data_IF_475739310325
#
_entry.id   IF_475739310325
#
_cell.length_a   1.000
_cell.length_b   1.000
_cell.length_c   1.000
_cell.angle_alpha   90.00
_cell.angle_beta   90.00
_cell.angle_gamma   90.00
#
_symmetry.space_group_name_H-M   'P 1'
#
loop_
_entity.id
_entity.type
_entity.pdbx_description
1 polymer ?
#
# COMPACT_ATOMS: atom_id res chain seq x y z
N UNK A 1 3.54 -1.40 -18.43
CA UNK A 1 4.65 -0.74 -17.38
C UNK A 1 4.32 -1.94 -16.24
N UNK A 2 5.17 -1.89 -15.11
CA UNK A 2 4.85 -2.86 -14.74
C UNK A 2 3.92 -1.89 -13.47
N UNK A 3 3.06 -2.65 -12.15
CA UNK A 3 1.74 -2.11 -11.34
C UNK A 3 3.35 -0.93 -10.48
N UNK A 4 2.63 0.16 -9.98
CA UNK A 4 3.45 1.20 -9.08
C UNK A 4 3.19 0.41 -7.43
N UNK A 5 1.97 -0.20 -7.57
CA UNK A 5 1.81 -1.09 -6.21
C UNK A 5 2.72 -2.31 -5.84
N UNK A 6 3.33 -2.62 -4.73
CA UNK A 6 4.17 -3.61 -4.93
C UNK A 6 3.69 -4.91 -4.85
N UNK A 7 2.36 -4.82 -3.56
CA UNK A 7 1.91 -5.50 -3.54
C UNK A 7 1.09 -6.72 -5.11
N UNK A 8 1.35 -5.92 -6.26
CA UNK A 8 1.19 -6.45 -7.64
C UNK A 8 2.06 -6.93 -8.33
N UNK A 9 3.47 -6.99 -8.00
CA UNK A 9 4.16 -7.56 -8.26
C UNK A 9 4.03 -8.74 -7.99
N UNK A 10 5.55 -9.46 -8.80
CA UNK A 10 5.95 -11.08 -8.38
C UNK A 10 6.47 -10.67 -7.06
N UNK A 11 5.95 -12.04 -6.14
CA UNK A 11 6.81 -12.06 -4.67
C UNK A 11 8.07 -12.66 -4.65
N UNK A 12 8.70 -11.93 -3.98
CA UNK A 12 10.69 -12.61 -4.13
C UNK A 12 10.61 -13.77 -3.48
N UNK A 13 9.79 -14.17 -2.76
CA UNK A 13 9.38 -15.52 -1.57
C UNK A 13 7.97 -16.20 -1.57
N UNK A 14 7.29 -16.62 -1.89
CA UNK A 14 6.35 -17.59 -1.21
C UNK A 14 6.85 -18.10 0.57
N UNK A 15 6.49 -17.78 1.23
CA UNK A 15 6.54 -18.41 2.65
C UNK A 15 5.41 -19.60 3.28
N UNK A 16 5.99 -20.73 3.35
CA UNK A 16 5.65 -22.18 3.60
C UNK A 16 5.49 -21.92 5.54
N UNK A 17 4.88 -22.94 5.73
CA UNK A 17 4.15 -23.07 6.79
C UNK A 17 5.09 -22.95 8.28
N UNK A 18 6.69 -23.19 8.22
CA UNK A 18 7.62 -23.38 9.14
C UNK A 18 7.62 -21.65 9.10
N UNK A 19 8.26 -21.06 7.81
CA UNK A 19 8.32 -19.47 7.91
C UNK A 19 7.02 -18.77 8.61
N UNK A 20 6.06 -18.86 8.25
CA UNK A 20 5.06 -18.58 8.96
C UNK A 20 5.25 -18.31 10.63
N UNK A 21 5.11 -20.03 10.66
CA UNK A 21 5.85 -19.92 12.91
C UNK A 21 6.32 -19.19 13.09
N UNK A 22 7.73 -19.31 12.43
CA UNK A 22 8.59 -18.21 12.76
C UNK A 22 8.66 -17.20 12.72
N UNK A 23 7.66 -16.42 12.20
CA UNK A 23 6.91 -14.65 11.48
C UNK A 23 6.06 -14.79 13.56
N UNK A 24 5.39 -16.26 13.38
CA UNK A 24 4.27 -15.80 14.51
C UNK A 24 5.18 -15.66 16.26
N UNK A 25 6.43 -16.40 16.13
CA UNK A 25 7.21 -15.89 17.42
C UNK A 25 7.46 -14.51 17.71
N UNK A 26 8.36 -13.85 16.59
CA UNK A 26 8.04 -12.76 16.49
C UNK A 26 7.32 -11.72 17.19
N UNK A 27 5.92 -12.19 16.94
CA UNK A 27 4.75 -11.66 17.07
C UNK A 27 4.47 -11.91 18.82
N UNK A 28 5.00 -12.87 19.10
CA UNK A 28 4.05 -13.47 20.35
C UNK A 28 4.17 -12.12 21.51
N UNK A 29 4.60 -10.82 21.56
CA UNK A 29 3.92 -10.10 22.79
C UNK A 29 2.82 -9.26 22.21
N UNK A 30 2.49 -9.29 20.91
CA UNK A 30 1.05 -8.69 20.12
C UNK A 30 -0.64 -8.99 20.94
N UNK A 31 -0.49 -8.38 21.59
CA UNK A 31 -1.77 -8.82 22.67
C UNK A 31 -3.13 -8.74 21.43
N UNK A 32 -3.13 -8.02 20.52
CA UNK A 32 -4.20 -7.76 19.38
C UNK A 32 -3.48 -8.61 18.24
N UNK A 33 -2.82 -10.12 18.49
CA UNK A 33 -2.35 -10.75 17.57
C UNK A 33 -3.48 -11.00 16.63
N UNK A 34 -3.86 -10.68 15.67
CA UNK A 34 -4.86 -12.20 14.86
C UNK A 34 -4.47 -13.45 14.83
N UNK A 35 -5.76 -14.30 14.69
CA UNK A 35 -5.75 -15.84 14.57
C UNK A 35 -5.09 -16.15 13.06
N UNK A 36 -3.29 -16.49 13.49
CA UNK A 36 -2.83 -16.80 12.28
C UNK A 36 -2.68 -18.41 12.19
N UNK A 37 -3.13 -19.16 11.54
CA UNK A 37 -3.04 -20.66 11.44
C UNK A 37 -2.13 -21.01 10.67
N UNK A 38 -0.67 -21.20 10.46
CA UNK A 38 0.19 -21.52 9.75
C UNK A 38 0.03 -22.91 8.44
N UNK A 39 -1.43 -23.44 9.19
CA UNK A 39 -1.77 -24.35 8.38
C UNK A 39 -2.08 -23.94 6.77
N UNK A 40 -3.41 -23.03 7.41
CA UNK A 40 -3.92 -22.03 6.29
C UNK A 40 -3.43 -20.77 5.69
N UNK A 41 -2.67 -20.03 6.55
CA UNK A 41 -2.41 -19.04 6.23
C UNK A 41 -1.09 -19.24 5.03
N UNK A 42 -1.34 -18.25 3.63
CA UNK A 42 -0.97 -17.74 2.56
C UNK A 42 0.38 -16.59 2.88
N UNK A 43 1.88 -17.11 2.78
CA UNK A 43 2.58 -15.89 3.46
C UNK A 43 3.56 -15.20 1.72
N UNK A 44 3.62 -14.04 1.61
CA UNK A 44 4.41 -13.79 0.34
C UNK A 44 5.27 -12.63 0.70
N UNK A 45 6.41 -12.81 0.46
CA UNK A 45 7.55 -11.74 0.82
C UNK A 45 7.44 -10.61 -0.64
N UNK A 46 7.96 -9.55 -0.60
CA UNK A 46 7.79 -8.81 -1.42
C UNK A 46 9.24 -7.58 -0.95
N UNK A 47 9.89 -7.62 -2.73
CA UNK A 47 10.77 -6.35 -1.87
C UNK A 47 10.09 -5.32 -1.91
N UNK A 48 11.04 -3.73 -1.34
CA UNK A 48 10.26 -2.34 -1.66
C UNK A 48 11.77 -2.02 -2.52
N UNK A 49 11.72 -1.59 -3.72
CA UNK A 49 12.71 -0.70 -3.93
C UNK A 49 12.94 0.93 -3.62
N UNK A 50 12.61 0.98 -3.15
CA UNK A 50 12.90 2.47 -2.25
C UNK A 50 13.40 2.14 -0.60
N UNK A 51 13.71 1.23 -0.09
CA UNK A 51 14.75 0.32 0.45
C UNK A 51 15.65 -0.79 0.01
N UNK A 52 16.49 -0.43 0.84
CA UNK A 52 17.72 -1.52 1.20
C UNK A 52 17.50 -2.77 1.39
N UNK A 53 16.94 -2.62 2.50
CA UNK A 53 17.14 -3.92 4.16
C UNK A 53 15.75 -4.27 4.10
N UNK A 54 14.77 -3.47 3.61
CA UNK A 54 12.98 -3.69 4.32
C UNK A 54 12.31 -4.64 3.32
N UNK A 55 11.65 -5.39 3.56
CA UNK A 55 10.77 -6.43 2.96
C UNK A 55 9.32 -5.82 3.60
N UNK A 56 8.46 -5.84 2.42
CA UNK A 56 6.85 -6.24 3.02
C UNK A 56 6.70 -7.62 2.63
N UNK A 57 5.95 -8.06 4.12
CA UNK A 57 5.08 -9.02 4.49
C UNK A 57 3.81 -8.95 3.86
N UNK A 58 2.97 -9.72 3.05
CA UNK A 58 1.85 -9.88 2.84
C UNK A 58 1.06 -11.71 3.41
N UNK A 59 0.46 -11.77 4.27
CA UNK A 59 0.01 -12.75 5.13
C UNK A 59 -2.15 -12.87 4.71
N UNK A 60 -2.60 -13.51 4.21
CA UNK A 60 -3.83 -13.85 3.97
C UNK A 60 -4.22 -15.47 3.98
N UNK A 61 -5.58 -15.27 4.84
CA UNK A 61 -6.05 -16.62 4.86
C UNK A 61 -7.50 -16.50 4.23
N UNK A 62 -7.47 -17.98 3.64
CA UNK A 62 -9.18 -17.74 2.93
C UNK A 62 -10.24 -18.04 4.20
N UNK A 63 -9.82 -18.57 5.24
CA UNK A 63 -10.84 -18.20 7.00
C UNK A 63 -11.18 -16.62 7.26
N UNK A 64 -10.34 -16.07 6.62
CA UNK A 64 -10.67 -14.80 7.42
C UNK A 64 -11.38 -13.76 7.06
N UNK A 65 -12.42 -13.09 7.54
CA UNK A 65 -13.07 -12.45 7.41
C UNK A 65 -13.00 -10.81 7.67
N UNK A 66 -13.52 -9.75 6.93
CA UNK A 66 -14.30 -10.22 5.50
C UNK A 66 -13.30 -10.82 4.66
N UNK A 67 -13.84 -11.58 3.29
CA UNK A 67 -13.41 -12.65 2.46
C UNK A 67 -12.37 -11.69 1.51
N UNK A 68 -10.86 -11.63 1.43
CA UNK A 68 -9.85 -11.35 0.61
C UNK A 68 -9.04 -9.84 2.04
N UNK A 69 -9.25 -10.20 3.31
CA UNK A 69 -8.61 -10.00 4.24
C UNK A 69 -7.11 -10.35 4.14
N UNK A 70 -6.22 -9.22 4.77
CA UNK A 70 -5.07 -9.42 4.95
C UNK A 70 -4.29 -8.64 5.87
N UNK A 71 -3.10 -9.26 6.29
CA UNK A 71 -2.47 -8.65 6.88
C UNK A 71 -0.87 -8.21 6.42
N UNK A 72 -0.70 -7.19 6.92
CA UNK A 72 0.58 -6.76 6.07
C UNK A 72 1.83 -6.46 7.11
N UNK A 73 2.78 -6.25 6.84
CA UNK A 73 3.97 -6.42 8.19
C UNK A 73 5.16 -5.35 7.28
N UNK A 74 6.48 -4.88 7.85
CA UNK A 74 7.01 -4.77 7.38
C UNK A 74 8.55 -5.15 8.10
N UNK A 75 9.59 -6.10 7.36
CA UNK A 75 10.33 -6.88 7.87
C UNK A 75 11.62 -6.28 8.19
N UNK A 76 12.22 -5.76 8.82
CA UNK A 76 14.05 -5.29 8.88
C UNK A 76 14.69 -6.90 9.36
N UNK A 77 16.00 -6.47 9.62
CA UNK A 77 16.60 -7.25 10.38
C UNK A 77 16.51 -6.83 11.93
N UNK A 78 16.08 -5.86 12.71
CA UNK A 78 15.74 -5.58 13.99
C UNK A 78 14.58 -6.13 14.32
N UNK A 79 13.29 -5.38 13.45
CA UNK A 79 11.84 -6.05 13.93
C UNK A 79 11.20 -6.52 12.87
N UNK A 80 9.56 -6.86 13.10
CA UNK A 80 8.64 -7.41 12.01
C UNK A 80 7.84 -6.51 12.56
N UNK A 81 7.28 -5.44 12.16
CA UNK A 81 6.18 -4.30 12.68
C UNK A 81 4.90 -4.73 12.02
N UNK A 82 3.40 -4.71 12.36
CA UNK A 82 2.36 -5.40 11.05
C UNK A 82 2.03 -2.88 11.16
N UNK A 83 1.71 -2.95 9.68
CA UNK A 83 0.88 -2.13 9.21
C UNK A 83 -0.41 -2.26 9.62
N UNK A 84 -0.66 -1.08 10.26
CA UNK A 84 -2.44 -0.76 10.70
C UNK A 84 -3.03 0.27 10.06
N UNK A 85 -2.64 1.01 9.19
CA UNK A 85 -3.68 2.01 8.20
C UNK A 85 -3.08 3.26 8.55
N UNK A 86 -1.76 3.28 9.15
CA UNK A 86 -1.06 4.65 9.83
C UNK A 86 0.02 5.04 9.51
N UNK A 87 0.53 6.37 9.54
CA UNK A 87 1.57 6.78 9.13
C UNK A 87 2.73 6.95 9.71
N UNK A 88 2.76 6.44 11.29
CA UNK A 88 3.69 6.52 12.36
C UNK A 88 4.98 5.06 12.05
N UNK A 89 4.17 4.12 11.94
CA UNK A 89 5.16 3.00 11.77
C UNK A 89 6.29 3.17 10.26
N UNK A 90 5.57 3.58 9.38
CA UNK A 90 6.16 3.83 8.06
C UNK A 90 7.04 5.23 8.26
N UNK A 91 6.78 5.91 9.08
CA UNK A 91 7.48 7.23 9.10
C UNK A 91 8.91 6.74 10.73
N UNK A 92 8.82 5.91 10.95
CA UNK A 92 9.39 5.56 11.80
C UNK A 92 10.82 4.62 11.09
N UNK A 93 10.21 3.94 10.27
CA UNK A 93 11.26 3.18 8.95
C UNK A 93 11.98 3.75 8.26
N UNK A 94 11.40 4.88 7.79
CA UNK A 94 11.66 5.82 7.29
C UNK A 94 13.10 6.64 7.99
N UNK A 95 12.58 7.33 8.97
CA UNK A 95 13.99 7.62 10.36
C UNK A 95 14.73 6.69 10.26
N UNK A 96 14.82 5.22 10.49
CA UNK A 96 15.84 4.12 10.78
C UNK A 96 16.45 3.94 9.09
N UNK A 97 15.93 4.04 8.25
CA UNK A 97 16.34 3.42 7.02
C UNK A 97 16.73 4.09 6.16
N UNK A 98 15.68 5.21 5.89
CA UNK A 98 15.84 6.61 4.84
C UNK A 98 15.26 6.03 3.68
N UNK A 99 14.27 6.29 2.80
CA UNK A 99 13.75 6.06 1.43
C UNK A 99 14.58 6.55 0.92
N UNK A 100 14.75 5.13 -0.07
CA UNK A 100 15.27 5.38 -1.47
C UNK A 100 14.22 6.35 -2.79
N UNK A 101 14.16 7.74 -2.74
CA UNK A 101 13.68 8.77 -3.31
C UNK A 101 14.20 9.01 -4.60
N UNK A 102 14.40 8.16 -5.43
CA UNK A 102 14.53 8.92 -7.04
C UNK A 102 13.97 8.97 -7.76
N UNK A 103 13.69 9.16 -9.50
CA UNK A 103 13.09 9.27 -10.34
C UNK A 103 12.31 7.63 -10.74
N UNK A 104 13.34 6.62 -10.44
CA UNK A 104 12.70 4.95 -10.51
C UNK A 104 12.10 4.76 -9.21
N UNK A 105 11.62 5.41 -8.19
CA UNK A 105 11.31 4.58 -7.05
C UNK A 105 10.13 5.53 -6.23
N UNK A 106 10.26 6.92 -6.99
CA UNK A 106 9.65 7.55 -6.06
C UNK A 106 7.57 7.72 -6.21
N UNK A 107 7.20 7.17 -7.25
CA UNK A 107 5.76 7.16 -7.36
C UNK A 107 5.18 5.87 -6.98
N UNK A 108 6.73 4.55 -6.61
CA UNK A 108 6.21 3.16 -6.10
C UNK A 108 6.47 3.73 -4.76
N UNK A 109 6.96 4.58 -4.26
CA UNK A 109 6.82 4.61 -2.54
C UNK A 109 5.56 5.72 -2.50
N UNK A 110 5.15 6.57 -3.34
CA UNK A 110 4.09 7.01 -3.57
C UNK A 110 2.82 6.73 -3.17
N UNK A 111 2.55 5.14 -4.16
CA UNK A 111 1.63 4.06 -4.29
C UNK A 111 1.83 3.19 -2.80
N UNK A 112 2.85 3.05 -2.05
CA UNK A 112 2.69 2.25 -1.35
C UNK A 112 2.77 3.06 0.04
N UNK A 113 2.69 4.39 0.13
CA UNK A 113 2.59 5.03 1.50
C UNK A 113 0.80 5.57 1.39
N UNK A 114 0.44 6.06 0.07
CA UNK A 114 -1.04 6.08 -0.05
C UNK A 114 -2.01 4.87 0.40
N UNK A 115 -1.87 3.61 -0.15
CA UNK A 115 -2.20 2.49 0.19
C UNK A 115 -2.11 2.30 1.72
N UNK A 116 -1.06 2.31 1.91
CA UNK A 116 -0.99 1.60 3.41
C UNK A 116 -0.98 2.83 4.90
N UNK A 117 -1.46 3.91 4.16
CA UNK A 117 -2.20 5.14 5.16
C UNK A 117 -3.54 4.93 4.59
N UNK A 118 -3.94 5.11 5.30
CA UNK A 118 -5.61 5.53 4.78
C UNK A 118 -6.46 6.45 5.81
N UNK A 119 -7.28 7.03 4.74
CA UNK A 119 -8.98 7.73 5.43
C UNK A 119 -9.74 7.23 5.96
N UNK A 120 -10.59 7.52 6.59
CA UNK A 120 -11.90 7.31 7.22
C UNK A 120 -12.40 6.31 6.37
N UNK A 121 -12.16 6.41 4.65
CA UNK A 121 -13.16 5.37 3.78
C UNK A 121 -12.20 4.33 3.06
N UNK A 122 -10.92 4.31 3.90
CA UNK A 122 -10.10 3.49 3.40
C UNK A 122 -8.87 3.66 2.70
N UNK A 123 -7.95 3.11 1.63
CA UNK A 123 -6.42 3.53 1.23
C UNK A 123 -7.09 4.53 0.25
N UNK A 124 -6.06 5.70 -0.08
CA UNK A 124 -5.96 5.90 -0.95
C UNK A 124 -4.96 5.56 -2.40
N UNK A 125 -5.96 4.73 -3.09
CA UNK A 125 -4.88 3.95 -4.05
C UNK A 125 -4.54 5.01 -5.67
N UNK A 126 -3.68 5.14 -5.58
CA UNK A 126 -3.03 5.66 -6.92
C UNK A 126 -2.75 4.65 -8.10
N UNK A 127 -3.96 5.25 -8.92
CA UNK A 127 -4.31 4.80 -10.19
C UNK A 127 -3.28 4.90 -11.11
N UNK A 128 -2.34 3.63 -11.57
CA UNK A 128 -1.25 3.82 -12.67
C UNK A 128 -1.68 3.25 -13.98
N UNK A 129 -3.54 2.77 -13.94
CA UNK A 129 -4.05 1.86 -14.63
C UNK A 129 -5.39 1.95 -14.45
N UNK A 130 -5.90 1.59 -15.67
CA UNK A 130 -7.46 1.78 -15.49
C UNK A 130 -7.71 0.09 -15.11
N UNK A 131 -7.52 -0.79 -15.88
CA UNK A 131 -7.88 -2.03 -16.08
C UNK A 131 -6.46 -2.89 -15.49
N UNK A 132 -6.98 -4.33 -14.67
CA UNK A 132 -5.99 -5.28 -14.26
C UNK A 132 -5.42 -4.93 -12.87
N UNK A 133 -5.61 -4.30 -12.31
CA UNK A 133 -5.39 -4.02 -10.84
C UNK A 133 -6.29 -4.86 -9.96
N UNK A 134 -6.02 -5.78 -9.35
CA UNK A 134 -6.28 -6.55 -8.41
C UNK A 134 -7.46 -6.17 -7.16
N UNK A 135 -7.11 -4.63 -7.19
CA UNK A 135 -7.39 -4.14 -6.11
C UNK A 135 -8.81 -2.96 -6.09
N UNK A 136 -8.58 -2.60 -7.98
CA UNK A 136 -9.56 -1.41 -8.17
C UNK A 136 -10.73 -2.15 -8.52
N UNK A 137 -12.18 -1.45 -7.68
CA UNK A 137 -13.40 -2.38 -8.36
C UNK A 137 -13.26 -2.04 -9.92
N UNK A 138 -14.60 -2.67 -10.68
CA UNK A 138 -14.69 -2.82 -11.76
C UNK A 138 -15.43 -1.46 -12.71
N UNK A 139 -14.45 -0.51 -12.89
CA UNK A 139 -14.84 0.81 -12.70
C UNK A 139 -14.34 1.40 -14.59
N UNK A 140 -13.47 0.62 -14.72
CA UNK A 140 -13.39 0.44 -16.78
C UNK A 140 -14.75 0.53 -17.37
N UNK A 141 -15.37 0.33 -17.11
CA UNK A 141 -16.98 -0.24 -17.96
C UNK A 141 -17.42 1.27 -17.83
N UNK A 142 -16.98 2.30 -17.43
CA UNK A 142 -17.27 3.83 -17.88
C UNK A 142 -16.51 4.30 -18.83
N UNK A 143 -16.55 4.80 -20.01
CA UNK A 143 -15.80 5.05 -21.40
C UNK A 143 -15.01 6.45 -20.59
N UNK A 144 -15.56 7.33 -20.38
CA UNK A 144 -15.23 8.22 -19.33
C UNK A 144 -13.97 8.39 -18.49
N UNK A 145 -14.10 7.41 -18.00
CA UNK A 145 -12.99 7.47 -17.26
C UNK A 145 -11.42 6.81 -17.95
N UNK A 146 -11.47 5.96 -18.67
CA UNK A 146 -10.68 5.74 -19.98
C UNK A 146 -9.98 7.24 -20.67
N UNK A 147 -11.00 7.94 -20.91
CA UNK A 147 -10.62 9.53 -21.85
C UNK A 147 -9.96 10.23 -20.61
N UNK A 148 -10.06 10.23 -19.73
CA UNK A 148 -10.17 11.00 -18.70
C UNK A 148 -8.81 10.49 -17.73
N UNK A 149 -8.54 9.34 -17.72
CA UNK A 149 -7.04 8.35 -17.28
C UNK A 149 -5.92 9.04 -17.85
N UNK A 150 -4.84 10.06 -16.67
CA UNK A 150 -3.68 10.66 -16.43
C UNK A 150 -2.61 9.58 -16.15
N UNK A 151 -1.66 9.10 -16.61
CA UNK A 151 -0.96 7.97 -15.42
C UNK A 151 -0.11 8.90 -14.75
N UNK A 152 0.57 8.64 -13.11
CA UNK A 152 1.10 9.01 -12.28
C UNK A 152 2.24 9.75 -13.03
N UNK A 153 2.58 11.00 -12.49
CA UNK A 153 3.81 11.67 -13.45
C UNK A 153 4.62 12.13 -12.16
N UNK A 154 5.77 12.54 -12.86
CA UNK A 154 7.18 13.06 -11.99
C UNK A 154 7.65 14.69 -12.65
N UNK A 155 7.22 15.50 -12.02
CA UNK A 155 7.16 16.96 -12.88
C UNK A 155 8.76 17.43 -12.74
N UNK A 156 9.26 17.52 -13.88
CA UNK A 156 10.72 18.44 -13.56
C UNK A 156 11.82 17.51 -13.28
N UNK A 157 12.92 18.11 -12.80
CA UNK A 157 14.01 17.10 -11.59
C UNK A 157 13.31 17.35 -10.15
N UNK A 158 14.24 17.12 -9.37
CA UNK A 158 14.05 16.97 -8.12
C UNK A 158 14.51 18.67 -7.41
N UNK A 159 13.84 19.00 -6.65
CA UNK A 159 14.09 20.43 -6.22
C UNK A 159 15.34 20.76 -5.90
N UNK A 160 15.70 21.64 -5.61
CA UNK A 160 16.71 21.81 -4.36
C UNK A 160 17.02 21.42 -3.07
N UNK A 161 15.71 20.97 -2.10
CA UNK A 161 15.52 20.84 -1.17
C UNK A 161 15.67 19.07 -1.31
N UNK A 162 15.66 18.92 -2.47
CA UNK A 162 15.71 16.96 -2.34
C UNK A 162 14.24 16.09 -2.54
N UNK A 163 13.38 17.43 -2.29
CA UNK A 163 11.75 16.81 -2.69
C UNK A 163 11.22 16.46 -3.92
N UNK A 164 10.07 15.84 -4.19
CA UNK A 164 9.96 15.55 -5.78
C UNK A 164 8.38 16.31 -5.65
N UNK A 165 8.12 17.05 -6.99
CA UNK A 165 6.37 16.77 -7.07
C UNK A 165 6.15 15.96 -8.00
N UNK A 166 4.85 15.14 -7.75
CA UNK A 166 4.15 14.45 -8.81
C UNK A 166 2.53 14.39 -8.43
N UNK A 167 1.87 14.03 -10.11
CA UNK A 167 0.66 13.91 -9.91
C UNK A 167 0.41 12.58 -10.01
N UNK A 168 -0.70 12.09 -9.87
CA UNK A 168 -1.67 10.99 -10.31
C UNK A 168 -3.04 11.23 -9.82
N UNK A 169 -3.73 10.10 -10.61
CA UNK A 169 -5.06 9.52 -10.37
C UNK A 169 -5.10 8.69 -9.02
N UNK A 170 -5.92 9.62 -8.13
CA UNK A 170 -6.36 8.51 -6.89
C UNK A 170 -7.91 8.05 -6.78
N UNK A 171 -8.11 6.83 -6.69
CA UNK A 171 -9.34 6.58 -6.42
C UNK A 171 -9.25 6.30 -4.40
N UNK A 172 -10.32 7.10 -4.31
CA UNK A 172 -10.16 6.93 -2.37
C UNK A 172 -12.29 7.43 -2.41
N UNK A 173 -12.57 6.44 -1.38
CA UNK A 173 -14.34 6.01 -1.35
C UNK A 173 -14.63 5.51 -2.72
N UNK A 174 -15.87 6.73 -3.20
CA UNK A 174 -16.37 6.18 -4.40
C UNK A 174 -16.07 6.91 -5.15
N UNK A 175 -14.82 7.94 -5.06
CA UNK A 175 -14.44 8.84 -6.15
C UNK A 175 -12.45 8.52 -7.07
N UNK A 176 -13.01 9.62 -8.04
CA UNK A 176 -11.58 9.63 -8.53
C UNK A 176 -11.29 10.98 -8.80
N UNK A 177 -10.08 11.21 -8.03
CA UNK A 177 -9.60 12.79 -7.76
C UNK A 177 -8.31 12.81 -8.76
N UNK A 178 -7.61 14.09 -9.56
CA UNK A 178 -6.38 14.22 -9.80
C UNK A 178 -6.05 15.11 -8.62
N UNK A 179 -4.66 14.50 -8.10
CA UNK A 179 -4.21 15.24 -6.92
C UNK A 179 -2.62 15.26 -7.53
N UNK A 180 -2.16 16.37 -6.82
CA UNK A 180 -0.58 16.78 -6.67
C UNK A 180 -0.04 16.69 -5.27
N UNK A 181 1.33 16.53 -5.41
CA UNK A 181 1.78 15.88 -4.06
C UNK A 181 3.16 16.31 -4.36
N UNK A 182 3.77 16.49 -2.78
CA UNK A 182 5.16 17.17 -2.59
C UNK A 182 5.51 15.74 -2.10
N UNK A 183 6.90 15.13 -2.17
CA UNK A 183 7.68 13.63 -0.98
C UNK A 183 8.63 14.11 -0.90
N UNK A 184 8.63 14.66 0.09
CA UNK A 184 9.69 14.87 0.51
C UNK A 184 11.10 14.21 0.81
N UNK A 185 12.30 14.44 0.86
CA UNK A 185 13.07 13.21 1.11
C UNK A 185 13.42 12.61 2.25
N UNK A 186 12.81 13.10 3.13
CA UNK A 186 12.76 12.02 4.82
C UNK A 186 11.64 10.81 4.11
N UNK A 187 10.76 10.98 2.84
CA UNK A 187 9.48 10.52 2.90
C UNK A 187 8.14 10.61 3.14
N UNK A 188 7.99 11.93 3.92
CA UNK A 188 6.86 12.76 4.22
C UNK A 188 6.54 13.13 2.90
N UNK A 189 4.84 12.49 2.80
CA UNK A 189 3.86 13.41 1.86
C UNK A 189 3.24 14.73 1.70
N UNK A 190 3.34 15.66 1.77
CA UNK A 190 1.95 16.78 1.30
C UNK A 190 1.13 16.55 0.45
N UNK A 191 -0.24 16.33 0.23
CA UNK A 191 -0.99 16.72 -0.89
C UNK A 191 -1.12 18.12 -0.89
N UNK A 192 -0.97 18.95 -2.10
CA UNK A 192 -0.91 20.18 -2.61
C UNK A 192 -2.14 20.67 -3.15
N UNK A 193 -2.73 19.75 -3.69
CA UNK A 193 -4.10 19.80 -4.43
C UNK A 193 -5.12 18.81 -5.00
N UNK A 194 -5.93 18.82 -4.83
CA UNK A 194 -6.58 17.55 -5.64
C UNK A 194 -8.02 18.41 -5.93
N UNK A 195 -8.18 17.57 -6.99
CA UNK A 195 -9.45 18.18 -8.31
C UNK A 195 -10.26 17.11 -8.44
N UNK A 196 -11.82 17.02 -7.79
CA UNK A 196 -12.54 15.45 -8.04
C UNK A 196 -12.92 15.43 -9.66
N UNK A 197 -12.91 14.42 -10.14
CA UNK A 197 -13.00 13.80 -11.61
C UNK A 197 -14.39 13.39 -11.98
N UNK A 198 -14.34 12.42 -11.10
CA UNK A 198 -15.76 11.41 -10.92
C UNK A 198 -16.20 10.96 -9.34
N UNK A 199 -17.40 11.06 -9.41
CA UNK A 199 -17.95 10.32 -8.10
C UNK A 199 -19.22 9.78 -8.08
N UNK A 200 -19.17 9.01 -7.18
CA UNK A 200 -20.34 8.10 -7.13
C UNK A 200 -20.30 6.70 -7.92
N UNK A 201 -18.68 6.31 -7.42
CA UNK A 201 -18.39 5.08 -8.53
C UNK A 201 -18.97 3.98 -7.55
N UNK A 202 -19.22 2.69 -8.33
CA UNK A 202 -19.55 1.62 -8.03
C UNK A 202 -18.47 1.12 -7.03
N UNK A 203 -18.39 0.26 -5.87
CA UNK A 203 -17.59 -0.25 -5.33
C UNK A 203 -16.72 0.74 -4.48
N UNK A 204 -15.91 -0.03 -3.10
CA UNK A 204 -14.90 1.01 -2.24
C UNK A 204 -13.55 -0.66 -2.30
N UNK A 205 -12.71 0.59 -2.47
CA UNK A 205 -11.10 -0.28 -2.26
C UNK A 205 -11.06 -0.92 -0.86
N UNK A 206 -11.47 -1.93 -0.30
CA UNK A 206 -12.12 -2.64 1.10
C UNK A 206 -9.81 -2.81 1.56
N UNK A 207 -9.11 -3.31 0.26
CA UNK A 207 -7.51 -3.69 0.65
C UNK A 207 -6.73 -2.67 0.85
N UNK A 208 -5.77 -2.86 2.32
CA UNK A 208 -5.97 -4.37 2.65
C UNK A 208 -6.64 -4.21 3.96
N UNK A 209 -7.78 -5.10 3.60
CA UNK A 209 -9.03 -5.28 5.00
C UNK A 209 -7.88 -5.45 6.09
N UNK A 210 -7.60 -4.51 6.89
CA UNK A 210 -7.43 -5.56 8.91
C UNK A 210 -8.90 -6.24 9.26
N UNK A 211 -8.29 -7.76 9.72
CA UNK A 211 -9.12 -8.34 10.01
C UNK A 211 -9.38 -7.73 11.70
N UNK A 212 -10.42 -7.25 11.15
CA UNK A 212 -11.53 -6.80 12.58
C UNK A 212 -11.10 -7.76 13.32
N UNK A 213 -10.21 -7.52 14.73
CA UNK A 213 -10.24 -8.50 15.57
C UNK A 213 -12.44 -9.29 16.13
N UNK A 214 -12.33 -10.36 15.81
CA UNK A 214 -13.96 -10.80 15.53
C UNK A 214 -14.65 -10.12 16.80
N UNK A 215 -15.03 -9.01 17.28
CA UNK A 215 -15.34 -8.39 18.36
C UNK A 215 -16.70 -9.21 18.63
N UNK A 216 -16.68 -10.44 19.88
CA UNK A 216 -17.71 -11.05 20.43
C UNK A 216 -18.39 -10.40 20.54
N UNK A 217 -19.81 -11.08 19.38
CA UNK A 217 -21.09 -11.49 20.37
C UNK A 217 -21.48 -13.04 20.66
#
# INVERSE_FOLDING_TARGET
MSPLLVLEHEPIAELGQDDIADLLIKLENDENRPMIDPATTIGRRFALPFYDDVTLIELRDPNWAPAGARLCFLETDEALERLDGTSPLIHKVNAQRGPILSRSTVLQYLAFFCFFVRGEEGPFFILDRVQGSRFLPDIYELPEIEEEFREPMIWGDQNPDGSWRTSAMVYYSNALFLSDFEIMRTGMIEMKDDTPIHEGLSGLIMAPLSIESATTQ
#
